data_IF_164419695573
#
_entry.id   IF_164419695573
#
_cell.length_a   1.000
_cell.length_b   1.000
_cell.length_c   1.000
_cell.angle_alpha   90.00
_cell.angle_beta   90.00
_cell.angle_gamma   90.00
#
_symmetry.space_group_name_H-M   'P 1'
#
loop_
_entity.id
_entity.type
_entity.pdbx_description
1 polymer ?
#
# COMPACT_ATOMS: atom_id res chain seq x y z
N UNK A 1 -20.94 11.54 -2.74
CA UNK A 1 -19.75 11.72 -3.35
C UNK A 1 -18.70 12.19 -1.68
N UNK A 2 -18.16 11.86 -1.05
CA UNK A 2 -17.43 11.59 -0.05
C UNK A 2 -16.19 12.54 0.19
N UNK A 3 -16.17 13.72 0.94
CA UNK A 3 -14.62 14.65 0.84
C UNK A 3 -13.98 14.57 2.48
N UNK A 4 -12.96 14.39 2.78
CA UNK A 4 -11.75 14.04 3.43
C UNK A 4 -11.20 15.69 3.06
N UNK A 5 -10.67 16.26 4.05
CA UNK A 5 -10.08 17.37 4.95
C UNK A 5 -8.54 16.81 5.22
N UNK A 6 -7.43 16.76 5.02
CA UNK A 6 -6.28 16.09 5.71
C UNK A 6 -5.74 17.88 5.83
N UNK A 7 -5.15 18.45 7.33
CA UNK A 7 -4.17 19.12 7.78
C UNK A 7 -2.62 18.53 7.07
N UNK A 8 -1.97 19.39 6.18
CA UNK A 8 -0.88 19.01 6.33
C UNK A 8 0.61 19.70 6.05
N UNK A 9 1.78 19.36 6.47
CA UNK A 9 2.80 20.58 6.56
C UNK A 9 2.94 21.04 4.94
N UNK A 10 3.31 22.44 5.39
CA UNK A 10 3.56 23.16 3.97
C UNK A 10 4.74 22.12 3.20
N UNK A 11 5.51 21.67 3.67
CA UNK A 11 6.94 20.79 3.13
C UNK A 11 6.24 19.08 2.73
N UNK A 12 5.46 18.68 3.21
CA UNK A 12 4.60 17.52 2.89
C UNK A 12 3.73 17.71 2.03
N UNK A 13 3.06 18.54 1.75
CA UNK A 13 2.21 19.08 0.68
C UNK A 13 3.25 19.62 -1.06
N UNK A 14 4.10 20.10 -0.09
CA UNK A 14 5.26 20.39 -1.66
C UNK A 14 5.78 19.02 -1.68
N UNK A 15 6.53 18.49 -1.08
CA UNK A 15 6.90 16.73 -1.75
C UNK A 15 5.62 16.00 -2.64
N UNK A 16 4.53 16.13 -2.14
CA UNK A 16 3.85 15.58 -2.84
C UNK A 16 3.17 16.08 -4.23
N UNK A 17 3.15 17.48 -4.65
CA UNK A 17 3.17 18.41 -5.70
C UNK A 17 4.81 18.44 -6.73
N UNK A 18 5.20 17.65 -5.74
CA UNK A 18 6.71 17.38 -6.52
C UNK A 18 6.56 15.98 -7.44
N UNK A 19 6.33 14.98 -6.62
CA UNK A 19 5.85 13.61 -6.66
C UNK A 19 4.29 13.64 -8.09
N UNK A 20 3.86 14.73 -8.06
CA UNK A 20 2.89 14.90 -9.04
C UNK A 20 3.21 15.14 -10.21
N UNK A 21 4.10 16.46 -9.83
CA UNK A 21 4.22 17.15 -11.07
C UNK A 21 5.93 15.94 -11.82
N UNK A 22 6.81 15.05 -11.24
CA UNK A 22 7.00 14.37 -11.57
C UNK A 22 6.57 13.34 -12.59
N UNK A 23 5.71 12.45 -12.46
CA UNK A 23 4.44 11.90 -13.10
C UNK A 23 3.61 12.64 -14.05
N UNK A 24 3.63 13.97 -14.43
CA UNK A 24 2.77 14.70 -15.41
C UNK A 24 1.48 14.43 -14.70
N UNK A 25 1.10 14.33 -13.59
CA UNK A 25 -0.25 14.24 -13.28
C UNK A 25 -0.63 15.19 -11.88
N UNK A 26 -2.06 15.77 -11.68
CA UNK A 26 -2.51 16.43 -10.75
C UNK A 26 -2.17 15.70 -9.27
N UNK A 27 -2.34 16.08 -8.23
CA UNK A 27 -1.94 15.78 -6.82
C UNK A 27 -3.37 15.04 -6.44
N UNK A 28 -4.76 15.25 -7.17
CA UNK A 28 -5.57 14.30 -6.54
C UNK A 28 -5.98 13.71 -7.48
N UNK A 29 -5.16 13.21 -8.65
CA UNK A 29 -4.82 11.61 -9.04
C UNK A 29 -4.29 11.07 -8.43
N UNK A 30 -3.04 11.57 -8.33
CA UNK A 30 -1.80 10.99 -7.65
C UNK A 30 -2.12 10.58 -6.21
N UNK A 31 -2.94 10.93 -5.67
CA UNK A 31 -3.91 10.93 -3.97
C UNK A 31 -4.78 9.69 -4.52
N UNK A 32 -5.66 9.91 -5.34
CA UNK A 32 -6.54 9.02 -5.79
C UNK A 32 -6.20 7.31 -5.90
N UNK A 33 -5.23 7.18 -6.58
CA UNK A 33 -4.66 6.28 -6.82
C UNK A 33 -4.08 5.45 -5.72
N UNK A 34 -3.22 6.06 -5.01
CA UNK A 34 -2.12 5.71 -3.98
C UNK A 34 -3.41 5.35 -3.14
N UNK A 35 -4.30 5.84 -3.10
CA UNK A 35 -5.14 5.07 -1.73
C UNK A 35 -5.93 4.03 -2.37
N UNK A 36 -6.22 4.06 -3.99
CA UNK A 36 -6.92 2.89 -4.65
C UNK A 36 -5.82 1.56 -3.98
N UNK A 37 -5.16 1.72 -4.73
CA UNK A 37 -3.99 1.08 -4.45
C UNK A 37 -3.82 0.46 -3.04
N UNK A 38 -3.48 1.51 -1.97
CA UNK A 38 -3.24 1.34 -0.48
C UNK A 38 -4.85 0.18 0.18
N UNK A 39 -5.87 0.85 -0.53
CA UNK A 39 -7.08 -0.08 0.06
C UNK A 39 -6.94 -1.65 -0.59
N UNK A 40 -6.81 -1.50 -2.12
CA UNK A 40 -6.57 -2.66 -2.44
C UNK A 40 -5.67 -3.82 -1.98
N UNK A 41 -3.92 -2.80 -1.32
CA UNK A 41 -3.27 -3.45 -1.37
C UNK A 41 -3.32 -4.42 0.13
N UNK A 42 -4.71 -3.99 0.43
CA UNK A 42 -4.88 -4.87 1.70
C UNK A 42 -5.52 -6.50 1.84
N UNK A 43 -5.64 -6.64 0.66
CA UNK A 43 -5.94 -7.91 -0.06
C UNK A 43 -4.84 -9.16 0.01
N UNK A 44 -4.87 -9.04 1.46
CA UNK A 44 -4.45 -10.86 1.95
C UNK A 44 -3.75 -12.13 1.12
N UNK A 45 -3.92 -11.71 -0.26
CA UNK A 45 -3.15 -12.30 -0.86
C UNK A 45 -1.74 -12.82 -0.73
N UNK A 46 -0.58 -12.17 -0.61
CA UNK A 46 0.49 -12.37 0.24
C UNK A 46 0.43 -12.80 1.35
N UNK A 47 0.22 -12.15 2.31
CA UNK A 47 0.32 -12.64 3.91
C UNK A 47 -0.51 -13.89 3.94
N UNK A 48 -1.34 -13.71 3.36
CA UNK A 48 -2.02 -15.54 3.55
C UNK A 48 -1.07 -16.45 2.45
N UNK A 49 -0.74 -16.11 1.35
CA UNK A 49 0.24 -17.25 0.86
C UNK A 49 1.96 -17.53 1.80
N UNK A 50 2.03 -16.36 2.08
CA UNK A 50 3.39 -16.40 3.23
C UNK A 50 3.31 -17.47 4.45
N UNK A 51 2.02 -16.83 4.97
CA UNK A 51 1.61 -17.72 5.97
C UNK A 51 1.51 -19.21 5.53
N UNK A 52 0.53 -19.93 4.84
CA UNK A 52 0.66 -21.36 4.25
C UNK A 52 2.02 -21.33 4.11
N UNK A 53 3.10 -21.53 3.24
CA UNK A 53 4.12 -21.81 2.95
C UNK A 53 5.16 -21.74 4.42
N UNK A 54 5.10 -20.64 4.91
CA UNK A 54 5.76 -20.78 6.66
C UNK A 54 5.15 -22.23 7.72
N UNK A 55 3.69 -22.57 7.41
CA UNK A 55 3.21 -23.52 7.83
C UNK A 55 3.67 -24.90 7.52
N UNK A 56 3.37 -25.26 6.50
CA UNK A 56 3.83 -26.02 5.74
C UNK A 56 4.61 -26.41 5.54
N UNK A 57 6.17 -25.66 6.25
CA UNK A 57 7.74 -25.83 6.42
C UNK A 57 7.75 -26.00 7.30
N UNK A 58 7.20 -25.67 8.41
CA UNK A 58 7.45 -26.31 9.46
C UNK A 58 6.42 -27.07 10.04
N UNK A 59 5.70 -27.68 9.20
CA UNK A 59 5.03 -29.24 9.54
C UNK A 59 6.13 -30.03 8.55
N UNK A 60 6.30 -29.81 7.55
CA UNK A 60 7.88 -30.49 7.20
C UNK A 60 8.93 -31.08 7.84
N UNK A 61 9.38 -29.97 8.37
CA UNK A 61 10.71 -29.96 9.19
C UNK A 61 10.20 -30.86 10.62
N UNK A 62 9.07 -30.40 11.21
CA UNK A 62 8.45 -31.20 11.83
C UNK A 62 8.46 -33.25 11.89
N UNK A 63 7.97 -33.49 10.73
CA UNK A 63 8.01 -34.59 10.03
C UNK A 63 9.37 -35.46 9.66
N UNK A 64 10.77 -34.69 9.78
CA UNK A 64 11.60 -35.12 9.46
C UNK A 64 12.60 -35.58 10.38
N UNK A 65 12.46 -34.96 11.82
CA UNK A 65 12.94 -35.28 12.85
C UNK A 65 12.41 -36.76 13.87
#
# INVERSE_FOLDING_TARGET
MASITIDLSDSQFQKLRDLAAVHGITLEVLLKVSLEDWLNSQKSEFIDAADHVLTKNAELYQRLA
#
